data_IF_467455697723
#
_entry.id   IF_467455697723
#
_cell.length_a   1.000
_cell.length_b   1.000
_cell.length_c   1.000
_cell.angle_alpha   90.00
_cell.angle_beta   90.00
_cell.angle_gamma   90.00
#
_symmetry.space_group_name_H-M   'P 1'
#
loop_
_entity.id
_entity.type
_entity.pdbx_description
1 polymer ?
#
# COMPACT_ATOMS: atom_id res chain seq x y z
N UNK A 1 -11.91 -37.66 -24.26
CA UNK A 1 -10.22 -37.35 -24.67
C UNK A 1 -9.74 -35.78 -25.40
N UNK A 2 -10.05 -34.66 -24.38
CA UNK A 2 -9.62 -33.46 -25.05
C UNK A 2 -9.00 -33.03 -24.00
N UNK A 3 -7.50 -32.51 -24.72
CA UNK A 3 -6.72 -31.93 -23.76
C UNK A 3 -6.78 -30.42 -24.07
N UNK A 4 -7.40 -29.90 -22.81
CA UNK A 4 -7.50 -28.46 -22.43
C UNK A 4 -6.03 -27.79 -22.50
N UNK A 5 -5.57 -27.29 -23.73
CA UNK A 5 -4.82 -26.72 -23.75
C UNK A 5 -4.91 -25.09 -23.43
N UNK A 6 -4.32 -24.77 -21.75
CA UNK A 6 -4.38 -23.96 -21.38
C UNK A 6 -3.17 -22.81 -22.00
N UNK A 7 -3.90 -21.47 -22.92
CA UNK A 7 -3.62 -20.68 -23.11
C UNK A 7 -2.13 -19.87 -22.58
N UNK A 8 -0.57 -19.54 -23.08
CA UNK A 8 0.40 -19.02 -22.39
C UNK A 8 -0.01 -17.27 -22.00
N UNK A 9 -1.53 -17.10 -22.75
CA UNK A 9 -1.74 -15.76 -22.10
C UNK A 9 -2.58 -15.77 -20.55
N UNK A 10 -2.85 -16.89 -19.74
CA UNK A 10 -3.69 -16.54 -18.66
C UNK A 10 -2.45 -16.72 -17.70
N UNK A 11 -1.41 -17.94 -18.30
CA UNK A 11 -0.08 -17.61 -17.18
C UNK A 11 0.33 -16.06 -17.16
N UNK A 12 0.92 -15.72 -18.06
CA UNK A 12 1.42 -14.14 -18.26
C UNK A 12 0.36 -13.37 -17.62
N UNK A 13 -0.85 -13.27 -17.23
CA UNK A 13 -1.93 -12.47 -16.23
C UNK A 13 -1.95 -12.17 -14.95
N UNK A 14 -1.21 -13.44 -14.07
CA UNK A 14 -0.69 -13.39 -12.89
C UNK A 14 1.38 -12.63 -13.15
N UNK A 15 1.24 -13.34 -13.64
CA UNK A 15 3.23 -13.01 -14.58
C UNK A 15 3.39 -11.44 -14.88
N UNK A 16 2.60 -10.29 -14.95
CA UNK A 16 2.79 -8.89 -15.33
C UNK A 16 2.36 -7.70 -14.21
N UNK A 17 2.15 -8.14 -12.85
CA UNK A 17 1.55 -7.73 -12.10
C UNK A 17 2.99 -6.06 -11.71
N UNK A 18 3.63 -6.61 -11.72
CA UNK A 18 5.03 -5.81 -11.43
C UNK A 18 5.89 -5.17 -12.75
N UNK A 19 5.87 -6.00 -13.77
CA UNK A 19 6.74 -5.87 -14.90
C UNK A 19 6.42 -4.26 -15.29
N UNK A 20 6.02 -3.57 -14.84
CA UNK A 20 5.82 -1.81 -15.30
C UNK A 20 6.21 -1.33 -14.21
N UNK A 21 7.15 -1.52 -13.32
CA UNK A 21 8.11 -0.89 -12.51
C UNK A 21 9.07 -0.45 -12.81
N UNK A 22 10.08 -1.56 -13.88
CA UNK A 22 11.34 -2.45 -13.95
C UNK A 22 11.81 -1.89 -14.99
N UNK A 23 11.79 -1.04 -15.72
CA UNK A 23 12.40 -0.28 -17.11
C UNK A 23 12.98 0.78 -16.87
N UNK A 24 14.06 0.99 -15.51
CA UNK A 24 15.75 1.03 -16.39
C UNK A 24 16.50 1.49 -15.12
N UNK A 25 17.16 0.49 -14.63
CA UNK A 25 18.59 0.18 -13.80
C UNK A 25 19.41 -0.90 -13.79
N UNK A 26 20.19 -1.28 -15.28
CA UNK A 26 21.68 -1.65 -14.95
C UNK A 26 21.66 -1.12 -16.10
N UNK A 27 23.23 -0.01 -15.24
CA UNK A 27 24.03 0.26 -16.19
C UNK A 27 25.57 0.32 -15.19
N UNK A 28 26.23 -1.09 -15.31
CA UNK A 28 27.81 -0.70 -14.31
C UNK A 28 28.05 0.59 -14.57
N UNK A 29 28.75 1.20 -14.07
CA UNK A 29 29.72 2.34 -13.93
C UNK A 29 30.76 2.03 -12.44
N UNK A 30 31.68 2.00 -13.42
CA UNK A 30 33.29 1.97 -11.97
C UNK A 30 33.51 3.39 -11.55
N UNK A 31 33.80 2.83 -10.37
CA UNK A 31 34.04 4.07 -9.15
C UNK A 31 35.39 5.05 -10.22
N UNK A 32 34.63 6.29 -9.64
CA UNK A 32 35.65 7.31 -9.08
C UNK A 32 34.51 8.59 -8.88
N UNK A 33 35.56 8.44 -7.24
CA UNK A 33 35.02 9.52 -6.24
C UNK A 33 35.52 10.73 -6.67
N UNK A 34 34.53 12.06 -6.85
CA UNK A 34 34.80 13.46 -6.80
C UNK A 34 33.39 14.51 -6.29
N UNK A 35 33.72 15.08 -5.24
CA UNK A 35 32.93 15.61 -4.58
C UNK A 35 31.59 15.99 -4.56
N UNK A 36 31.13 15.80 -3.46
CA UNK A 36 29.92 16.50 -2.79
C UNK A 36 29.31 18.36 -3.40
N UNK A 37 28.36 18.08 -3.70
CA UNK A 37 27.66 19.35 -2.37
C UNK A 37 26.48 19.09 -1.84
N UNK A 38 25.81 20.38 -1.19
CA UNK A 38 25.05 19.67 -0.17
C UNK A 38 23.18 19.81 -0.67
N UNK A 39 22.55 19.96 0.11
CA UNK A 39 20.99 20.21 0.40
C UNK A 39 20.36 19.77 -0.78
N UNK A 40 19.80 18.81 -1.53
CA UNK A 40 18.24 18.99 -2.31
C UNK A 40 17.89 20.31 -1.59
N UNK A 41 17.34 20.66 -3.37
CA UNK A 41 16.37 22.00 -2.93
C UNK A 41 15.16 21.46 -2.65
N UNK A 42 14.26 21.87 -1.80
CA UNK A 42 12.90 21.44 -1.45
C UNK A 42 11.93 22.18 -2.76
N UNK A 43 11.42 21.56 -3.81
CA UNK A 43 10.46 22.02 -4.90
C UNK A 43 9.19 22.35 -3.70
N UNK A 44 9.10 23.41 -4.09
CA UNK A 44 8.03 24.54 -3.22
C UNK A 44 6.69 24.70 -4.12
N UNK A 45 5.49 23.96 -3.99
CA UNK A 45 4.33 23.64 -4.95
C UNK A 45 3.73 24.88 -4.27
N UNK A 46 2.95 25.64 -4.83
CA UNK A 46 1.59 26.78 -4.27
C UNK A 46 0.66 26.00 -3.98
N UNK A 47 -0.49 26.20 -2.46
CA UNK A 47 -1.09 24.98 -2.09
C UNK A 47 -2.09 26.01 -2.61
N UNK A 48 -3.43 24.53 -2.37
CA UNK A 48 -4.42 24.32 -1.94
C UNK A 48 -5.02 25.31 -0.73
N UNK A 49 -5.73 25.49 -0.23
CA UNK A 49 -5.91 26.28 0.74
C UNK A 49 -5.89 25.17 2.09
N UNK A 50 -5.48 24.10 2.02
CA UNK A 50 -5.79 23.02 2.85
C UNK A 50 -4.11 22.67 3.49
N UNK A 51 -3.34 22.89 2.29
CA UNK A 51 -1.76 22.53 1.87
C UNK A 51 -1.28 23.66 2.44
N UNK A 52 -0.50 23.43 3.71
CA UNK A 52 0.79 24.23 4.05
C UNK A 52 2.29 24.20 3.03
N UNK A 53 2.20 23.32 2.81
CA UNK A 53 3.55 22.65 1.89
C UNK A 53 3.73 21.36 1.39
N UNK A 54 4.24 20.83 0.62
CA UNK A 54 4.21 19.54 0.02
C UNK A 54 5.65 19.45 -0.28
N UNK A 55 6.30 18.49 0.68
CA UNK A 55 7.79 18.54 0.17
C UNK A 55 7.94 16.70 0.04
N UNK A 56 8.90 16.33 -1.18
CA UNK A 56 9.76 15.26 -1.00
C UNK A 56 10.29 14.69 0.13
N UNK A 57 10.06 13.74 0.70
CA UNK A 57 10.91 13.29 2.03
C UNK A 57 11.73 11.54 1.74
N UNK A 58 11.03 11.40 0.74
CA UNK A 58 12.78 10.20 -0.26
C UNK A 58 11.55 10.19 -1.11
N UNK A 59 13.26 10.39 -2.13
CA UNK A 59 13.01 10.10 -3.96
C UNK A 59 12.61 8.75 -4.36
N UNK A 60 12.80 7.87 -3.61
CA UNK A 60 12.33 6.94 -3.65
C UNK A 60 11.77 5.74 -2.13
N UNK A 61 10.28 5.08 -2.87
CA UNK A 61 9.98 4.73 -1.59
C UNK A 61 8.08 4.78 -1.52
N UNK A 62 7.48 3.80 -1.19
CA UNK A 62 5.74 3.42 -1.03
C UNK A 62 6.08 3.42 0.25
N UNK A 63 4.23 3.49 0.84
CA UNK A 63 3.84 2.97 1.81
C UNK A 63 3.89 3.62 3.29
N UNK A 64 4.02 5.07 3.05
CA UNK A 64 4.64 5.69 4.30
C UNK A 64 3.46 5.33 5.33
N UNK A 65 4.13 5.52 6.64
CA UNK A 65 3.12 4.98 8.35
C UNK A 65 3.73 5.75 8.85
N UNK A 66 3.02 6.41 9.71
CA UNK A 66 3.81 7.25 11.26
C UNK A 66 3.97 6.52 12.39
N UNK A 67 4.74 7.17 13.14
CA UNK A 67 5.23 6.68 14.45
C UNK A 67 4.31 6.82 15.48
N UNK A 68 3.83 6.25 16.23
CA UNK A 68 2.26 6.63 17.67
C UNK A 68 2.74 7.97 18.03
N UNK A 69 4.26 8.36 17.85
CA UNK A 69 4.55 9.47 18.62
C UNK A 69 4.54 11.08 17.67
N UNK A 70 4.42 10.18 15.80
CA UNK A 70 4.48 11.15 15.16
C UNK A 70 6.33 11.96 14.59
N UNK A 71 7.10 11.15 15.10
CA UNK A 71 8.39 11.78 14.80
C UNK A 71 9.08 10.73 13.47
N UNK A 72 8.84 10.12 13.46
CA UNK A 72 8.78 9.13 12.53
C UNK A 72 8.25 8.40 11.18
N UNK A 73 8.63 7.91 10.48
CA UNK A 73 7.96 7.44 9.32
C UNK A 73 8.54 6.04 8.80
N UNK A 74 8.17 5.11 9.01
CA UNK A 74 8.44 3.75 8.24
C UNK A 74 7.78 3.72 7.11
N UNK A 75 8.19 3.00 5.80
CA UNK A 75 8.59 2.95 4.51
C UNK A 75 8.61 2.01 3.95
N UNK A 76 8.43 1.59 2.76
CA UNK A 76 9.07 0.52 1.74
C UNK A 76 9.63 1.02 0.64
N UNK A 77 11.51 0.33 0.03
CA UNK A 77 12.03 1.01 -0.84
C UNK A 77 12.50 -0.07 -1.43
N UNK A 78 12.36 -0.07 -3.24
CA UNK A 78 13.38 -0.94 -3.81
C UNK A 78 14.44 -0.72 -4.19
N UNK A 79 15.34 -2.01 -3.56
CA UNK A 79 17.11 -1.41 -3.77
C UNK A 79 17.41 -2.14 -4.92
N UNK A 80 18.52 -1.79 -5.50
CA UNK A 80 19.22 -2.12 -6.35
C UNK A 80 19.16 -3.92 -6.85
N UNK A 81 18.89 -4.31 -6.16
CA UNK A 81 18.33 -6.07 -6.09
C UNK A 81 17.20 -6.52 -7.00
N UNK A 82 16.34 -5.20 -6.82
CA UNK A 82 14.75 -5.51 -7.20
C UNK A 82 14.17 -5.44 -6.55
N UNK A 83 14.36 -6.52 -5.37
CA UNK A 83 13.32 -6.25 -3.99
C UNK A 83 13.47 -5.17 -3.42
N UNK A 84 12.10 -5.11 -2.42
CA UNK A 84 11.84 -3.80 -1.20
C UNK A 84 12.44 -4.31 0.02
N UNK A 85 12.67 -3.03 0.52
CA UNK A 85 12.91 -3.56 2.08
C UNK A 85 12.14 -2.04 2.62
N UNK A 86 12.14 -2.38 4.12
CA UNK A 86 11.53 -1.66 5.22
C UNK A 86 12.89 -0.99 5.96
N UNK A 87 12.52 0.99 6.09
CA UNK A 87 13.30 1.84 6.78
C UNK A 87 12.47 2.39 7.24
N UNK A 88 13.14 2.91 8.27
CA UNK A 88 12.75 4.43 8.94
C UNK A 88 13.17 5.49 9.10
N UNK A 89 12.57 6.55 8.61
CA UNK A 89 13.20 8.14 8.98
C UNK A 89 12.56 8.73 9.34
N UNK A 90 13.48 9.77 9.75
CA UNK A 90 12.79 10.97 10.61
C UNK A 90 11.91 12.02 9.69
N UNK A 91 11.06 13.06 10.37
CA UNK A 91 10.70 13.77 9.25
C UNK A 91 11.35 15.17 8.58
N UNK A 92 12.36 15.19 9.01
CA UNK A 92 13.77 15.44 7.71
C UNK A 92 13.74 14.76 6.34
N UNK A 93 13.24 13.86 6.81
CA UNK A 93 13.91 12.46 5.28
C UNK A 93 15.33 11.86 5.43
N UNK A 94 15.85 12.07 6.76
CA UNK A 94 17.19 10.95 7.29
C UNK A 94 16.50 9.78 7.54
N UNK A 95 17.54 8.88 6.90
CA UNK A 95 17.00 7.46 7.26
C UNK A 95 17.82 7.10 8.34
N UNK A 96 17.24 6.47 9.12
CA UNK A 96 17.43 6.47 10.92
C UNK A 96 17.63 4.80 11.05
N UNK A 97 17.30 4.29 10.16
CA UNK A 97 17.07 3.12 10.06
C UNK A 97 16.47 1.94 9.11
N UNK A 98 17.39 1.11 8.85
CA UNK A 98 17.28 0.16 7.91
C UNK A 98 16.80 -0.99 8.44
N UNK A 99 15.89 -1.75 8.42
CA UNK A 99 15.36 -2.69 9.19
C UNK A 99 14.92 -4.00 8.73
N UNK A 100 15.28 -4.48 7.07
CA UNK A 100 15.54 -5.51 6.55
C UNK A 100 16.11 -6.12 5.46
N UNK A 101 17.14 -4.57 4.83
CA UNK A 101 18.25 -5.23 4.21
C UNK A 101 19.58 -4.98 4.92
N UNK A 102 19.97 -6.54 4.02
CA UNK A 102 20.70 -7.29 4.18
C UNK A 102 21.11 -7.86 5.88
N UNK A 103 19.75 -8.12 6.46
CA UNK A 103 19.43 -8.26 7.71
C UNK A 103 19.41 -10.13 7.91
N UNK A 104 20.26 -10.58 8.95
CA UNK A 104 19.95 -12.54 9.21
C UNK A 104 18.75 -12.11 9.84
N UNK A 105 17.87 -13.40 9.97
CA UNK A 105 16.74 -13.69 10.60
C UNK A 105 15.66 -13.31 9.75
N UNK A 106 15.30 -12.81 8.43
CA UNK A 106 14.35 -12.14 7.50
C UNK A 106 14.74 -12.93 6.37
N UNK A 107 13.47 -13.05 5.34
CA UNK A 107 13.85 -13.14 3.97
C UNK A 107 14.47 -12.19 3.03
N UNK A 108 15.64 -12.18 2.41
CA UNK A 108 15.89 -11.31 1.70
C UNK A 108 15.23 -11.07 0.24
N UNK A 109 14.15 -10.69 0.47
CA UNK A 109 12.97 -10.80 -0.41
C UNK A 109 12.40 -9.47 -0.75
N UNK A 110 11.09 -9.36 -1.24
CA UNK A 110 10.28 -8.02 -0.83
C UNK A 110 9.96 -8.21 0.68
N UNK A 111 10.33 -7.28 1.20
CA UNK A 111 9.56 -6.84 2.66
C UNK A 111 8.81 -5.63 2.90
N UNK A 112 7.90 -5.33 3.05
CA UNK A 112 7.40 -3.76 2.81
C UNK A 112 5.77 -3.78 3.58
N UNK A 113 5.10 -2.76 3.49
CA UNK A 113 3.83 -2.37 4.25
C UNK A 113 3.59 -2.45 5.21
N UNK A 114 5.14 -1.73 5.94
CA UNK A 114 5.13 -1.95 7.04
C UNK A 114 4.49 -0.73 8.01
N UNK A 115 4.05 -1.15 9.48
CA UNK A 115 3.20 0.06 10.23
C UNK A 115 3.91 -0.28 12.01
N UNK A 116 4.01 0.59 12.94
CA UNK A 116 4.66 0.81 13.75
C UNK A 116 3.06 -0.13 14.58
N UNK A 117 3.54 -1.12 15.90
CA UNK A 117 2.57 -0.90 16.43
C UNK A 117 1.83 0.31 17.49
N UNK A 118 1.03 0.16 17.85
CA UNK A 118 0.65 1.66 18.96
C UNK A 118 1.58 1.55 19.90
N UNK A 119 2.11 0.61 20.51
CA UNK A 119 3.24 1.56 21.60
C UNK A 119 5.05 1.81 20.95
N UNK A 120 4.57 1.56 19.73
CA UNK A 120 5.70 2.06 18.86
C UNK A 120 6.90 1.38 19.10
N UNK A 121 7.21 0.39 20.08
CA UNK A 121 7.89 -0.58 20.40
C UNK A 121 8.46 -1.74 18.99
N UNK A 122 7.34 -2.27 18.38
CA UNK A 122 7.92 -3.16 17.31
C UNK A 122 7.13 -2.25 15.68
N UNK A 123 7.79 -2.60 14.28
CA UNK A 123 7.28 -2.85 13.32
C UNK A 123 6.87 -4.24 12.57
N UNK A 124 5.57 -3.69 12.37
CA UNK A 124 4.64 -5.12 11.77
C UNK A 124 4.61 -4.88 10.39
N UNK A 125 5.37 -6.06 9.42
CA UNK A 125 5.31 -6.23 8.03
C UNK A 125 5.50 -6.87 7.22
N UNK A 126 4.69 -6.82 5.90
CA UNK A 126 4.85 -8.31 5.12
C UNK A 126 6.36 -8.89 4.69
N UNK A 127 6.52 -9.79 4.95
CA UNK A 127 7.90 -10.98 4.11
C UNK A 127 7.66 -11.88 3.10
N UNK A 128 8.35 -11.66 2.21
CA UNK A 128 7.99 -12.72 0.91
C UNK A 128 8.64 -13.97 1.22
N UNK A 129 8.30 -15.32 1.11
CA UNK A 129 8.66 -16.51 1.48
C UNK A 129 9.76 -16.66 0.20
N UNK A 130 10.89 -17.08 0.97
CA UNK A 130 12.12 -17.19 -0.07
C UNK A 130 11.84 -18.41 -0.76
N UNK A 131 10.58 -19.15 -0.69
CA UNK A 131 10.37 -19.94 -1.94
C UNK A 131 9.28 -20.21 -2.13
N UNK A 132 8.57 -20.04 -3.55
CA UNK A 132 7.17 -19.88 -4.20
C UNK A 132 7.03 -20.11 -5.37
N UNK A 133 6.03 -20.48 -5.95
CA UNK A 133 5.97 -20.26 -6.87
C UNK A 133 5.84 -19.11 -8.01
N UNK A 134 6.78 -18.98 -8.98
CA UNK A 134 6.85 -17.79 -9.94
C UNK A 134 7.62 -16.89 -9.23
N UNK A 135 8.90 -17.60 -8.20
CA UNK A 135 9.50 -16.51 -7.50
C UNK A 135 10.91 -15.77 -8.28
N UNK A 136 11.11 -16.07 -9.31
CA UNK A 136 11.90 -15.79 -10.33
C UNK A 136 11.13 -14.30 -10.84
N UNK A 137 10.26 -14.24 -10.70
CA UNK A 137 9.62 -12.60 -11.36
C UNK A 137 8.74 -11.69 -10.11
N UNK A 138 10.28 -11.56 -9.65
CA UNK A 138 10.00 -10.55 -8.22
C UNK A 138 9.10 -9.47 -8.04
N UNK A 139 8.50 -8.85 -9.11
CA UNK A 139 7.10 -8.23 -9.04
C UNK A 139 6.01 -8.66 -8.39
N UNK A 140 5.94 -10.27 -8.71
CA UNK A 140 4.80 -10.97 -7.96
C UNK A 140 4.54 -10.39 -6.20
N UNK A 141 5.75 -10.77 -5.68
CA UNK A 141 5.67 -10.44 -4.63
C UNK A 141 5.60 -9.17 -4.15
N UNK A 142 5.05 -8.25 -4.89
CA UNK A 142 4.96 -6.65 -4.74
C UNK A 142 4.30 -6.23 -3.39
N UNK A 143 5.24 -5.14 -2.25
CA UNK A 143 4.61 -5.40 -0.73
C UNK A 143 2.77 -4.82 -0.89
N UNK A 144 2.39 -4.26 -2.03
CA UNK A 144 1.38 -3.49 -1.81
C UNK A 144 0.07 -4.41 -2.55
N UNK A 145 0.70 -5.85 -2.34
CA UNK A 145 -0.60 -6.84 -2.91
C UNK A 145 0.08 -8.38 -1.82
N UNK A 146 1.07 -8.58 -1.37
CA UNK A 146 1.75 -9.26 -0.57
C UNK A 146 1.62 -10.84 -1.10
N UNK A 147 1.78 -11.01 -2.29
CA UNK A 147 1.65 -12.62 -2.20
C UNK A 147 2.76 -13.51 -2.07
N UNK A 148 2.67 -14.30 -1.74
CA UNK A 148 3.70 -15.46 -0.85
C UNK A 148 3.85 -14.67 0.35
N UNK A 149 3.45 -14.03 1.12
CA UNK A 149 3.99 -13.09 1.77
C UNK A 149 2.94 -13.39 3.29
N UNK A 150 4.24 -13.73 4.60
CA UNK A 150 3.77 -13.41 5.93
C UNK A 150 4.06 -12.11 6.68
N UNK A 151 3.20 -12.19 7.56
CA UNK A 151 4.03 -11.18 8.27
C UNK A 151 4.96 -11.35 9.52
N UNK A 152 5.36 -10.40 9.74
CA UNK A 152 6.43 -10.61 10.72
C UNK A 152 6.71 -9.35 11.74
N UNK A 153 7.29 -9.02 13.30
CA UNK A 153 7.08 -8.18 13.57
C UNK A 153 8.86 -7.80 13.78
N UNK A 154 9.50 -6.54 14.26
CA UNK A 154 11.04 -6.22 14.19
C UNK A 154 10.74 -5.08 14.87
N UNK A 155 12.12 -4.83 16.11
CA UNK A 155 11.81 -3.68 17.07
C UNK A 155 12.63 -2.86 15.99
N UNK A 156 12.70 -1.63 16.04
CA UNK A 156 13.29 -0.45 15.43
C UNK A 156 14.31 -0.39 15.17
N UNK A 157 15.01 -1.28 15.32
CA UNK A 157 16.54 -1.45 15.08
C UNK A 157 17.18 -2.39 14.05
N UNK A 158 15.98 -3.34 13.33
CA UNK A 158 16.04 -4.46 12.83
C UNK A 158 16.96 -5.49 13.32
N UNK A 159 16.64 -6.03 14.51
CA UNK A 159 17.53 -6.72 15.38
C UNK A 159 17.33 -8.51 15.61
N UNK A 160 16.02 -8.72 15.73
CA UNK A 160 15.17 -9.82 15.83
C UNK A 160 14.26 -9.69 15.05
N UNK A 161 13.44 -10.65 14.29
CA UNK A 161 12.21 -11.08 13.54
C UNK A 161 11.58 -12.17 14.20
N UNK A 162 10.11 -11.95 14.64
CA UNK A 162 8.77 -12.78 15.23
C UNK A 162 7.87 -13.30 14.04
N UNK A 163 8.14 -13.91 12.94
CA UNK A 163 6.82 -14.37 12.38
C UNK A 163 5.66 -14.54 12.95
N UNK A 164 4.60 -13.55 12.03
CA UNK A 164 3.44 -13.61 12.79
C UNK A 164 1.83 -14.26 12.49
N UNK A 165 2.30 -14.75 10.91
CA UNK A 165 1.32 -15.66 10.57
C UNK A 165 2.30 -16.75 9.30
N UNK A 166 1.56 -17.98 9.43
CA UNK A 166 2.00 -18.92 8.67
C UNK A 166 0.66 -19.16 7.19
N UNK A 167 0.46 -18.46 6.34
CA UNK A 167 -0.11 -18.75 5.14
C UNK A 167 0.43 -19.99 4.38
N UNK A 168 -0.55 -20.65 3.58
CA UNK A 168 -0.06 -21.43 3.03
C UNK A 168 0.77 -21.00 1.59
N UNK A 169 1.76 -21.57 1.30
CA UNK A 169 2.63 -20.97 0.22
C UNK A 169 1.96 -22.01 -1.33
N UNK A 170 2.12 -21.81 -2.08
CA UNK A 170 1.56 -22.00 -3.33
C UNK A 170 3.35 -22.17 -3.54
N UNK A 171 4.11 -23.84 -4.39
CA UNK A 171 5.24 -24.35 -4.67
C UNK A 171 5.44 -23.92 -5.91
N UNK A 172 4.34 -24.96 -6.61
CA UNK A 172 3.97 -25.44 -8.07
C UNK A 172 2.72 -24.89 -9.07
N UNK A 173 2.62 -25.14 -9.85
CA UNK A 173 1.13 -24.29 -10.34
C UNK A 173 0.29 -26.12 -10.44
N UNK A 174 0.51 -26.91 -10.17
CA UNK A 174 -0.77 -27.56 -10.05
C UNK A 174 -0.96 -28.46 -8.59
N UNK A 175 0.13 -27.68 -7.57
CA UNK A 175 -0.33 -28.16 -6.23
C UNK A 175 -1.76 -28.00 -5.28
N UNK A 176 -2.49 -27.13 -6.03
CA UNK A 176 -3.58 -26.92 -6.05
C UNK A 176 -3.63 -25.85 -5.07
N UNK A 177 -2.65 -25.15 -4.41
CA UNK A 177 -2.79 -24.12 -3.41
C UNK A 177 -3.12 -22.86 -4.09
N UNK A 178 -3.73 -22.06 -3.95
CA UNK A 178 -4.17 -20.98 -4.39
C UNK A 178 -3.01 -19.65 -3.80
N UNK A 179 -2.61 -19.17 -4.95
CA UNK A 179 -1.39 -17.75 -4.31
C UNK A 179 -2.08 -17.19 -3.06
N UNK A 180 -1.40 -17.55 -2.25
CA UNK A 180 -2.39 -16.49 -0.49
C UNK A 180 -1.40 -15.34 -0.89
N UNK A 181 -2.07 -14.31 -0.12
CA UNK A 181 -1.46 -12.91 0.30
C UNK A 181 -1.71 -12.54 1.59
N UNK A 182 -1.01 -11.95 2.56
CA UNK A 182 -1.17 -11.34 3.58
C UNK A 182 -0.72 -9.98 3.49
N UNK A 183 -1.73 -8.68 3.46
CA UNK A 183 -1.42 -7.27 3.49
C UNK A 183 -2.04 -6.32 4.32
N UNK A 184 -1.71 -5.06 4.00
CA UNK A 184 -2.22 -4.28 4.76
C UNK A 184 -2.88 -3.82 6.09
N UNK A 185 -1.47 -4.44 6.77
CA UNK A 185 -2.24 -4.42 8.51
C UNK A 185 -2.64 -3.25 8.94
N UNK A 186 -3.29 -3.34 9.89
CA UNK A 186 -3.94 -2.83 10.40
C UNK A 186 -4.22 -2.88 11.95
N UNK A 187 -3.82 -1.70 13.17
CA UNK A 187 -4.02 -2.09 14.41
C UNK A 187 -5.43 -1.25 15.10
N UNK A 188 -6.16 -2.12 15.35
CA UNK A 188 -7.24 -1.63 17.01
C UNK A 188 -6.82 -0.25 17.76
N UNK A 189 -7.56 0.73 17.73
CA UNK A 189 -7.24 2.10 19.02
C UNK A 189 -7.36 1.39 20.24
N UNK A 190 -7.68 -0.10 20.45
CA UNK A 190 -6.86 -0.87 21.49
C UNK A 190 -5.72 -0.98 22.14
N UNK A 191 -4.78 -1.44 21.12
CA UNK A 191 -3.92 -1.66 20.83
C UNK A 191 -3.39 -3.38 20.80
N UNK A 192 -4.69 -3.78 20.76
CA UNK A 192 -5.03 -5.51 20.87
C UNK A 192 -5.41 -6.15 19.45
N UNK A 193 -6.41 -5.83 18.80
CA UNK A 193 -6.70 -5.85 17.71
C UNK A 193 -5.78 -5.43 16.67
N UNK A 194 -5.34 -6.77 16.08
CA UNK A 194 -4.73 -6.60 14.74
C UNK A 194 -5.51 -7.41 13.68
N UNK A 195 -6.04 -6.78 12.45
CA UNK A 195 -6.40 -6.95 11.17
C UNK A 195 -5.47 -6.93 9.75
N UNK A 196 -5.98 -7.64 9.14
CA UNK A 196 -5.57 -7.87 7.87
C UNK A 196 -6.18 -8.08 6.90
N UNK A 197 -5.87 -7.83 5.61
CA UNK A 197 -5.90 -8.26 4.29
C UNK A 197 -5.46 -9.98 3.68
N UNK A 198 -6.81 -10.54 3.34
CA UNK A 198 -5.97 -11.92 3.20
C UNK A 198 -6.38 -12.13 1.67
N UNK A 199 -5.68 -12.46 0.91
CA UNK A 199 -6.25 -13.46 -0.51
C UNK A 199 -5.82 -15.08 -0.24
N UNK A 200 -6.92 -15.59 -0.11
CA UNK A 200 -7.49 -17.18 0.00
C UNK A 200 -7.42 -17.73 -0.92
N UNK A 201 -8.42 -17.40 -2.13
CA UNK A 201 -8.54 -18.50 -3.27
C UNK A 201 -8.20 -17.34 -4.39
N UNK A 202 -8.53 -18.02 -5.29
CA UNK A 202 -8.64 -17.66 -6.97
C UNK A 202 -9.76 -17.26 -7.61
N UNK A 203 -9.75 -16.10 -8.39
CA UNK A 203 -11.40 -16.46 -8.83
C UNK A 203 -10.97 -14.54 -8.95
N UNK A 204 -12.22 -13.49 -8.98
CA UNK A 204 -12.71 -12.34 -9.78
C UNK A 204 -12.03 -11.93 -11.12
N UNK A 205 -11.57 -10.77 -11.71
CA UNK A 205 -11.35 -10.56 -13.15
C UNK A 205 -10.22 -10.76 -13.26
N UNK A 206 -9.69 -11.39 -14.31
CA UNK A 206 -8.31 -12.08 -14.42
C UNK A 206 -7.33 -12.50 -13.41
N UNK A 207 -8.23 -13.04 -12.55
CA UNK A 207 -7.70 -13.84 -11.38
C UNK A 207 -6.97 -13.03 -10.67
N UNK A 208 -7.63 -11.81 -10.11
CA UNK A 208 -7.28 -10.72 -8.93
C UNK A 208 -7.67 -11.59 -7.21
N UNK A 209 -8.12 -12.27 -7.79
CA UNK A 209 -8.59 -13.26 -6.11
C UNK A 209 -9.73 -13.09 -5.32
N UNK A 210 -9.99 -13.59 -4.80
CA UNK A 210 -10.90 -13.71 -3.38
C UNK A 210 -9.87 -13.22 -2.31
N UNK A 211 -10.65 -12.23 -1.97
CA UNK A 211 -10.06 -11.68 -0.73
C UNK A 211 -10.80 -11.59 0.43
N UNK A 212 -10.01 -11.53 1.72
CA UNK A 212 -11.23 -11.24 2.83
C UNK A 212 -10.59 -10.87 3.89
N UNK A 213 -10.81 -10.08 5.26
CA UNK A 213 -10.25 -9.98 6.29
C UNK A 213 -10.05 -10.53 7.14
N UNK A 214 -9.22 -10.53 7.76
CA UNK A 214 -8.99 -11.64 8.43
C UNK A 214 -8.65 -10.39 10.13
N UNK A 215 -8.82 -11.38 11.30
CA UNK A 215 -8.16 -10.79 12.43
C UNK A 215 -7.81 -11.51 13.52
N UNK A 216 -6.98 -11.17 14.80
CA UNK A 216 -6.64 -11.58 15.32
C UNK A 216 -5.90 -10.89 16.94
N UNK A 217 -5.71 -11.32 18.12
CA UNK A 217 -5.58 -10.41 18.95
C UNK A 217 -3.61 -10.82 19.07
N UNK A 218 -3.15 -9.48 18.72
CA UNK A 218 -1.46 -9.18 19.29
C UNK A 218 -1.46 -9.15 20.34
N UNK A 219 -0.53 -10.17 20.74
CA UNK A 219 -0.12 -9.70 22.15
C UNK A 219 1.46 -10.02 22.25
N UNK A 220 1.95 -9.58 23.34
CA UNK A 220 3.59 -9.51 23.92
C UNK A 220 3.65 -10.39 25.22
N UNK A 221 4.51 -11.43 24.91
CA UNK A 221 4.56 -12.29 26.24
C UNK A 221 6.48 -12.27 26.30
N UNK A 222 7.37 -11.77 27.35
CA UNK A 222 8.37 -11.71 27.69
C UNK A 222 9.25 -11.48 27.13
N UNK A 223 8.56 -9.94 25.87
CA UNK A 223 8.93 -9.18 25.03
C UNK A 223 8.99 -9.59 23.57
N UNK A 224 8.08 -10.97 23.20
CA UNK A 224 8.05 -11.89 22.02
C UNK A 224 6.64 -11.39 21.71
N UNK A 225 6.47 -10.62 20.36
CA UNK A 225 4.74 -10.16 19.24
C UNK A 225 4.39 -11.52 18.88
N UNK A 226 3.55 -11.71 19.17
CA UNK A 226 2.58 -12.87 18.33
C UNK A 226 1.41 -12.71 18.22
N UNK A 227 0.51 -13.04 17.31
CA UNK A 227 -0.93 -13.50 16.95
C UNK A 227 -1.53 -14.52 18.10
N UNK A 228 -2.44 -14.00 18.17
CA UNK A 228 -3.50 -15.32 19.45
C UNK A 228 -5.05 -15.44 18.53
N UNK A 229 -5.76 -16.34 18.53
CA UNK A 229 -7.10 -16.29 18.34
C UNK A 229 -7.26 -15.59 17.01
N UNK A 230 -6.62 -16.14 16.16
CA UNK A 230 -6.65 -15.39 14.41
C UNK A 230 -7.90 -15.95 13.91
N UNK A 231 -8.72 -15.29 13.50
CA UNK A 231 -10.58 -15.29 12.68
C UNK A 231 -10.55 -14.82 11.63
N UNK A 232 -11.78 -14.93 10.95
CA UNK A 232 -12.11 -14.07 9.65
C UNK A 232 -13.28 -13.24 10.52
N UNK A 233 -12.70 -12.49 9.98
CA UNK A 233 -13.55 -10.88 10.06
C UNK A 233 -14.92 -10.57 9.21
N UNK A 234 -14.36 -11.00 8.31
CA UNK A 234 -15.02 -10.39 6.92
C UNK A 234 -14.65 -11.33 5.46
N UNK A 235 -16.20 -11.42 4.85
CA UNK A 235 -15.45 -11.91 3.55
C UNK A 235 -17.00 -11.37 3.04
N UNK A 236 -16.77 -10.80 1.21
CA UNK A 236 -17.33 -10.54 0.63
C UNK A 236 -18.55 -10.80 -0.19
N UNK A 237 -19.68 -10.91 -0.11
CA UNK A 237 -20.85 -11.62 -0.38
C UNK A 237 -20.62 -11.40 -2.42
N UNK A 238 -20.94 -10.63 -2.56
CA UNK A 238 -20.97 -10.19 -4.20
C UNK A 238 -19.89 -9.99 -5.15
N UNK A 239 -19.16 -9.61 -4.24
CA UNK A 239 -17.77 -8.49 -4.73
C UNK A 239 -16.67 -9.89 -4.43
N UNK A 240 -15.05 -9.62 -4.61
CA UNK A 240 -14.45 -10.70 -4.63
C UNK A 240 -13.20 -10.22 -3.70
N UNK A 241 -13.37 -8.39 -3.80
CA UNK A 241 -12.32 -8.22 -3.04
C UNK A 241 -12.43 -7.11 -1.87
N UNK A 242 -11.73 -6.90 -0.81
CA UNK A 242 -12.33 -6.58 0.41
C UNK A 242 -10.35 -5.93 0.92
N UNK A 243 -10.39 -4.90 1.33
CA UNK A 243 -9.00 -4.53 2.13
C UNK A 243 -9.30 -3.25 3.24
N UNK A 244 -8.43 -4.06 4.52
CA UNK A 244 -8.23 -3.11 5.51
C UNK A 244 -7.33 -1.64 5.15
N UNK A 245 -8.21 -0.30 5.41
CA UNK A 245 -7.71 1.13 5.93
C UNK A 245 -7.05 1.27 6.95
N UNK A 246 -8.28 1.46 7.67
CA UNK A 246 -8.07 1.80 9.51
C UNK A 246 -9.68 2.09 9.93
N UNK A 247 -9.02 2.05 11.49
CA UNK A 247 -10.47 2.03 12.72
C UNK A 247 -10.76 3.57 12.12
N UNK A 248 -12.12 3.72 12.21
CA UNK A 248 -12.81 5.19 12.26
C UNK A 248 -13.20 5.25 13.45
N UNK A 249 -13.51 4.36 14.56
CA UNK A 249 -13.59 4.02 16.00
C UNK A 249 -13.30 2.45 16.63
N UNK A 250 -13.57 2.68 17.72
CA UNK A 250 -13.40 1.01 18.10
C UNK A 250 -14.32 -0.28 17.69
N UNK A 251 -15.24 0.03 16.48
CA UNK A 251 -16.21 -1.25 16.36
C UNK A 251 -16.48 -0.91 14.77
N UNK A 252 -15.69 0.40 13.96
CA UNK A 252 -16.08 0.72 12.38
C UNK A 252 -14.80 0.43 12.07
N UNK A 253 -14.15 0.07 11.09
CA UNK A 253 -13.44 -0.11 10.07
C UNK A 253 -13.62 0.27 8.87
N UNK A 254 -12.77 1.16 8.25
CA UNK A 254 -12.58 1.88 6.84
C UNK A 254 -11.75 0.88 6.26
N UNK A 255 -13.03 0.82 5.24
CA UNK A 255 -12.26 -0.75 4.10
C UNK A 255 -12.58 -0.15 2.77
N UNK A 256 -11.56 -0.67 1.80
CA UNK A 256 -11.93 -0.40 0.22
C UNK A 256 -12.37 -1.82 -0.37
N UNK A 257 -12.95 -1.73 -1.38
CA UNK A 257 -13.34 -2.87 -1.95
C UNK A 257 -14.65 -2.97 -3.22
N UNK A 258 -14.66 -4.19 -4.06
CA UNK A 258 -16.01 -4.09 -4.59
C UNK A 258 -17.47 -4.97 -3.99
N UNK A 259 -16.93 -4.58 -2.99
CA UNK A 259 -18.85 -4.74 -1.72
C UNK A 259 -19.76 -5.20 -2.61
N UNK A 260 -20.36 -3.88 -3.16
CA UNK A 260 -21.70 -3.75 -4.12
C UNK A 260 -21.68 -4.37 -5.50
N UNK A 261 -20.77 -5.78 -5.79
CA UNK A 261 -20.42 -6.47 -7.15
C UNK A 261 -20.04 -5.73 -8.24
N UNK A 262 -19.23 -4.35 -7.98
CA UNK A 262 -18.40 -3.74 -9.28
C UNK A 262 -17.14 -4.40 -9.51
N UNK A 263 -16.73 -3.94 -10.47
CA UNK A 263 -15.57 -4.40 -10.99
C UNK A 263 -14.20 -3.50 -10.31
N UNK A 264 -13.26 -4.55 -9.72
CA UNK A 264 -12.22 -4.09 -8.93
C UNK A 264 -11.37 -2.89 -9.25
N UNK A 265 -11.47 -2.54 -10.72
CA UNK A 265 -10.93 -1.33 -11.13
C UNK A 265 -11.97 0.08 -10.66
N UNK A 266 -13.10 -0.34 -10.03
CA UNK A 266 -14.30 0.72 -9.61
C UNK A 266 -14.86 0.59 -8.47
N UNK A 267 -13.50 0.00 -6.91
CA UNK A 267 -13.86 -0.21 -5.80
C UNK A 267 -13.87 1.40 -5.40
N UNK A 268 -14.98 1.42 -4.19
CA UNK A 268 -15.08 2.07 -3.55
C UNK A 268 -14.87 2.01 -2.11
N UNK A 269 -15.00 3.29 -1.34
CA UNK A 269 -14.77 3.16 0.51
C UNK A 269 -15.99 2.70 0.99
N UNK A 270 -15.75 1.86 2.04
CA UNK A 270 -16.91 1.61 3.10
C UNK A 270 -16.45 1.80 4.70
N UNK A 271 -17.69 2.26 5.26
CA UNK A 271 -17.38 1.83 6.95
C UNK A 271 -18.02 0.29 6.82
N UNK A 272 -17.46 -0.05 7.59
CA UNK A 272 -17.56 -1.98 7.70
C UNK A 272 -17.92 -2.27 9.70
N UNK A 273 -18.99 -2.42 10.26
CA UNK A 273 -18.98 -2.89 10.97
C UNK A 273 -18.56 -4.23 11.37
N UNK A 274 -17.22 -4.24 11.97
CA UNK A 274 -16.65 -6.06 12.19
C UNK A 274 -17.77 -6.70 12.88
N UNK A 275 -17.98 -6.64 13.97
CA UNK A 275 -18.91 -7.68 14.75
C UNK A 275 -20.18 -7.77 13.98
N UNK A 276 -20.75 -6.95 12.86
CA UNK A 276 -22.18 -7.80 12.48
C UNK A 276 -22.15 -7.70 10.64
N UNK A 277 -20.87 -7.60 10.27
CA UNK A 277 -20.65 -7.80 8.87
C UNK A 277 -21.29 -6.37 8.21
N UNK A 278 -22.26 -5.46 8.86
CA UNK A 278 -22.87 -4.74 8.18
C UNK A 278 -22.20 -3.77 7.38
N UNK A 279 -22.05 -2.61 6.50
CA UNK A 279 -21.05 -1.55 5.69
C UNK A 279 -22.03 -0.99 4.82
N UNK A 280 -21.78 -0.09 5.22
CA UNK A 280 -22.21 1.41 4.42
C UNK A 280 -21.16 1.76 3.11
N UNK A 281 -21.71 1.91 1.80
CA UNK A 281 -20.62 2.44 0.87
C UNK A 281 -20.48 3.90 0.80
N UNK A 282 -19.40 4.51 1.12
CA UNK A 282 -19.25 6.35 1.57
C UNK A 282 -18.81 7.24 -0.19
N UNK A 283 -18.23 6.46 -0.91
CA UNK A 283 -18.16 6.79 -2.71
C UNK A 283 -19.35 6.79 -3.36
N UNK A 284 -19.99 5.75 -3.52
CA UNK A 284 -20.81 5.80 -4.10
C UNK A 284 -20.14 5.86 -5.83
N UNK A 285 -18.98 5.40 -6.18
CA UNK A 285 -18.07 5.30 -7.10
C UNK A 285 -17.99 4.35 -8.22
N UNK A 286 -18.72 3.25 -8.52
CA UNK A 286 -18.05 1.89 -9.30
C UNK A 286 -17.81 2.20 -10.22
N UNK A 287 -17.40 3.39 -11.19
CA UNK A 287 -16.60 3.64 -12.09
C UNK A 287 -15.20 4.06 -11.63
N UNK A 288 -15.11 4.64 -10.91
CA UNK A 288 -13.87 5.20 -9.80
C UNK A 288 -13.11 4.59 -9.11
N UNK A 289 -11.74 4.15 -8.79
CA UNK A 289 -11.25 3.40 -8.19
C UNK A 289 -10.73 4.40 -7.14
N UNK A 290 -11.01 3.77 -5.63
CA UNK A 290 -10.98 4.61 -4.76
C UNK A 290 -10.48 3.40 -3.57
N UNK A 291 -9.33 3.43 -2.69
CA UNK A 291 -8.42 3.01 -2.27
C UNK A 291 -7.50 3.66 -1.14
N UNK A 292 -6.56 2.91 -0.53
CA UNK A 292 -6.11 3.50 0.69
C UNK A 292 -5.90 4.42 1.60
N UNK A 293 -6.93 4.60 1.76
CA UNK A 293 -7.97 4.96 2.83
C UNK A 293 -6.85 5.30 4.08
N UNK A 294 -6.99 6.74 4.73
CA UNK A 294 -6.41 6.39 6.20
C UNK A 294 -7.28 7.38 6.57
N UNK A 295 -7.74 7.31 8.10
CA UNK A 295 -8.55 7.79 9.06
C UNK A 295 -7.58 8.80 9.99
N UNK A 296 -8.06 10.43 10.09
CA UNK A 296 -7.89 10.97 11.18
C UNK A 296 -8.37 10.97 12.60
N UNK A 297 -7.75 12.03 13.72
CA UNK A 297 -8.68 11.53 14.87
C UNK A 297 -9.84 11.88 14.90
N UNK A 298 -10.06 12.95 14.39
CA UNK A 298 -11.26 13.78 14.42
C UNK A 298 -11.67 12.90 13.10
N UNK A 299 -12.12 12.23 12.55
CA UNK A 299 -13.08 11.15 11.91
C UNK A 299 -12.65 11.57 10.47
N UNK A 300 -12.04 12.53 9.91
CA UNK A 300 -11.93 13.28 8.43
C UNK A 300 -11.04 11.86 7.98
N UNK A 301 -11.17 11.54 6.79
CA UNK A 301 -10.67 10.66 5.46
C UNK A 301 -9.82 11.22 4.64
N UNK A 302 -8.58 10.33 4.41
CA UNK A 302 -8.15 10.82 3.07
C UNK A 302 -7.92 9.43 2.44
N UNK A 303 -8.20 9.26 0.77
CA UNK A 303 -8.13 8.45 -0.03
C UNK A 303 -7.47 8.67 -1.35
N UNK A 304 -7.21 7.77 -2.15
CA UNK A 304 -6.78 8.21 -3.68
C UNK A 304 -7.96 7.69 -4.49
N UNK A 305 -8.05 8.51 -5.23
CA UNK A 305 -9.02 8.35 -6.07
C UNK A 305 -8.94 8.82 -7.99
N UNK A 306 -8.92 8.08 -8.76
CA UNK A 306 -9.06 8.10 -10.17
C UNK A 306 -9.88 9.45 -10.83
N UNK A 307 -11.32 9.61 -10.15
CA UNK A 307 -12.30 9.88 -10.55
C UNK A 307 -12.07 11.11 -11.46
N UNK A 308 -11.11 11.90 -11.47
CA UNK A 308 -10.54 13.06 -12.45
C UNK A 308 -9.60 12.65 -13.31
N UNK A 309 -8.96 11.59 -13.57
CA UNK A 309 -8.01 11.49 -14.62
C UNK A 309 -8.87 11.99 -15.65
N UNK A 310 -8.20 11.85 -16.64
CA UNK A 310 -8.31 12.23 -18.22
C UNK A 310 -8.41 10.56 -18.86
N UNK A 311 -8.18 9.16 -18.08
CA UNK A 311 -7.94 8.14 -18.85
C UNK A 311 -9.26 7.50 -18.03
N UNK A 312 -9.61 6.34 -18.58
CA UNK A 312 -10.52 5.20 -17.71
C UNK A 312 -9.82 4.06 -18.15
N UNK A 313 -10.23 2.95 -17.20
CA UNK A 313 -9.49 1.59 -17.61
C UNK A 313 -10.53 1.45 -18.34
N UNK A 314 -9.92 0.34 -19.20
CA UNK A 314 -10.49 -0.78 -19.89
C UNK A 314 -10.57 -2.02 -19.27
N UNK A 315 -11.85 -2.43 -18.88
CA UNK A 315 -12.19 -3.39 -17.93
C UNK A 315 -12.17 -4.95 -18.60
N UNK A 316 -12.24 -4.25 -19.74
CA UNK A 316 -11.79 -5.96 -20.94
C UNK A 316 -10.75 -6.31 -20.43
N UNK A 317 -9.70 -5.44 -20.04
CA UNK A 317 -8.21 -6.12 -20.43
C UNK A 317 -7.75 -6.20 -18.94
N UNK A 318 -7.08 -7.46 -18.72
CA UNK A 318 -6.19 -7.45 -17.14
C UNK A 318 -4.80 -6.66 -16.93
N UNK A 319 -4.11 -6.02 -17.84
CA UNK A 319 -3.44 -5.02 -17.74
C UNK A 319 -3.24 -4.21 -17.02
N UNK A 320 -4.12 -4.00 -16.32
CA UNK A 320 -4.41 -2.73 -15.47
C UNK A 320 -3.62 -1.82 -15.00
N UNK A 321 -2.41 -2.35 -14.51
CA UNK A 321 -1.06 -1.94 -14.01
C UNK A 321 -0.04 -1.40 -15.43
N UNK A 322 -0.66 -1.29 -16.29
CA UNK A 322 0.03 -0.30 -17.77
C UNK A 322 -0.99 0.32 -18.24
N UNK A 323 -2.32 0.02 -17.52
CA UNK A 323 -2.89 0.72 -18.12
C UNK A 323 -2.87 2.76 -17.91
N UNK A 324 -3.16 3.55 -18.57
CA UNK A 324 -2.81 5.20 -18.24
C UNK A 324 -3.77 5.01 -17.00
N UNK A 325 -3.74 5.88 -15.81
CA UNK A 325 -4.60 5.93 -15.20
C UNK A 325 -3.81 8.00 -14.06
N UNK A 326 -4.21 8.99 -14.08
CA UNK A 326 -4.36 9.41 -12.70
C UNK A 326 -4.62 9.52 -11.55
N UNK A 327 -4.22 9.89 -10.84
CA UNK A 327 -4.73 9.50 -9.20
C UNK A 327 -4.36 10.72 -8.02
N UNK A 328 -5.37 11.32 -7.29
CA UNK A 328 -5.07 12.22 -6.84
C UNK A 328 -5.64 12.02 -5.42
N UNK A 329 -5.09 12.71 -3.95
CA UNK A 329 -5.41 12.92 -2.48
C UNK A 329 -6.96 13.22 -2.77
N UNK A 330 -8.02 12.62 -2.42
CA UNK A 330 -9.56 13.42 -2.02
C UNK A 330 -9.64 12.78 -0.45
N UNK A 331 -10.58 13.75 0.02
CA UNK A 331 -10.90 13.98 1.34
C UNK A 331 -12.41 13.71 1.58
N UNK A 332 -12.63 13.36 2.72
CA UNK A 332 -14.47 13.71 2.97
C UNK A 332 -14.26 13.26 4.58
N UNK A 333 -15.91 13.63 5.37
CA UNK A 333 -15.67 13.18 6.86
C UNK A 333 -16.10 11.80 6.86
N UNK A 334 -16.23 11.21 7.97
CA UNK A 334 -16.40 10.12 8.44
C UNK A 334 -17.80 9.75 7.52
N UNK A 335 -18.44 10.28 7.37
CA UNK A 335 -20.50 10.01 7.06
C UNK A 335 -20.11 10.06 5.55
N UNK A 336 -18.74 9.84 4.54
CA UNK A 336 -18.90 9.99 3.37
C UNK A 336 -19.41 11.14 2.24
N UNK A 337 -19.30 12.11 3.37
CA UNK A 337 -19.96 13.65 2.52
C UNK A 337 -18.52 14.79 3.39
N UNK A 338 -19.24 16.00 2.57
CA UNK A 338 -17.73 16.69 2.39
C UNK A 338 -17.04 16.87 1.53
N UNK A 339 -17.41 15.65 0.72
CA UNK A 339 -15.96 15.20 -0.10
C UNK A 339 -15.24 16.62 -1.33
N UNK A 340 -14.17 16.41 -1.38
CA UNK A 340 -13.17 17.45 -2.12
C UNK A 340 -11.03 16.85 -2.69
N UNK A 341 -11.19 17.45 -3.57
CA UNK A 341 -9.81 16.92 -3.86
C UNK A 341 -8.75 17.91 -2.97
N UNK A 342 -8.10 17.20 -2.44
CA UNK A 342 -7.10 17.50 -1.60
C UNK A 342 -5.66 18.38 -2.20
N UNK A 343 -5.32 16.92 -3.64
CA UNK A 343 -4.08 17.40 -4.02
C UNK A 343 -4.23 17.48 -5.55
N UNK A 344 -3.73 18.35 -6.25
CA UNK A 344 -3.88 18.40 -7.77
C UNK A 344 -2.23 18.51 -8.58
N UNK A 345 -1.88 17.49 -8.55
CA UNK A 345 -0.88 17.18 -9.09
C UNK A 345 -0.77 17.21 -10.37
N UNK A 346 -2.28 16.96 -11.36
CA UNK A 346 -2.22 15.85 -12.66
C UNK A 346 -3.30 17.40 -13.07
N UNK A 347 -3.62 18.50 -12.44
CA UNK A 347 -4.23 19.99 -12.72
C UNK A 347 -3.42 20.90 -13.70
N UNK A 348 -3.11 20.98 -14.79
CA UNK A 348 -2.29 22.15 -15.12
C UNK A 348 -2.39 23.59 -14.81
N UNK A 349 -3.70 23.83 -14.60
CA UNK A 349 -3.90 25.36 -14.08
C UNK A 349 -3.39 25.18 -12.20
N UNK A 350 -3.32 24.34 -11.37
CA UNK A 350 -3.15 24.33 -10.29
C UNK A 350 -1.09 24.63 -10.39
N UNK A 351 -1.47 25.52 -9.05
CA UNK A 351 0.18 25.55 -8.75
C UNK A 351 1.05 24.20 -8.42
N UNK A 352 0.03 23.09 -7.89
CA UNK A 352 1.27 21.79 -7.73
C UNK A 352 0.84 21.35 -9.05
N UNK A 353 0.62 21.65 -9.85
CA UNK A 353 1.27 20.64 -11.33
C UNK A 353 2.44 20.30 -11.25
N UNK A 354 2.44 19.06 -12.02
CA UNK A 354 3.78 18.13 -11.50
C UNK A 354 4.30 18.43 -13.17
N UNK A 355 3.43 18.71 -14.50
CA UNK A 355 3.69 18.43 -15.15
C UNK A 355 3.93 16.84 -15.72
N UNK A 356 3.50 16.00 -15.20
CA UNK A 356 3.87 14.46 -15.50
C UNK A 356 2.22 13.58 -15.18
N UNK A 357 2.01 12.74 -15.80
CA UNK A 357 1.68 11.54 -15.09
C UNK A 357 1.13 11.23 -13.59
N UNK A 358 0.80 11.75 -12.77
CA UNK A 358 0.88 11.49 -11.26
C UNK A 358 0.06 10.78 -10.81
N UNK A 359 0.11 9.54 -9.60
CA UNK A 359 -0.60 8.59 -9.45
C UNK A 359 -0.15 8.36 -8.12
N UNK A 360 -0.93 9.07 -6.86
CA UNK A 360 -1.00 8.83 -5.73
C UNK A 360 -1.60 7.97 -5.19
N UNK A 361 -0.95 7.06 -3.91
CA UNK A 361 -1.51 5.62 -3.16
C UNK A 361 -0.91 5.71 -1.67
N UNK A 362 -1.50 5.24 -1.25
CA UNK A 362 -0.62 4.84 0.17
C UNK A 362 -0.52 6.36 1.73
N UNK A 363 -1.43 6.93 2.11
CA UNK A 363 -1.23 7.68 3.23
C UNK A 363 -1.48 7.38 4.59
N UNK A 364 -0.82 7.77 5.48
CA UNK A 364 -1.02 8.04 6.53
C UNK A 364 -0.91 9.72 7.26
N UNK A 365 -2.37 9.57 8.17
CA UNK A 365 -1.75 10.94 8.96
C UNK A 365 -0.95 10.94 10.02
N UNK A 366 -0.38 11.86 10.43
CA UNK A 366 0.76 12.22 12.23
C UNK A 366 -0.50 12.37 12.94
N UNK A 367 0.05 11.78 14.28
CA UNK A 367 -1.09 11.89 15.07
C UNK A 367 -1.27 12.66 15.57
N UNK A 368 -0.87 13.87 15.90
CA UNK A 368 -1.35 15.47 15.82
C UNK A 368 -2.14 15.78 14.79
N UNK A 369 -2.72 15.12 13.83
CA UNK A 369 -3.02 16.30 12.52
C UNK A 369 -2.52 16.72 11.66
N UNK A 370 -0.96 16.92 12.20
CA UNK A 370 -0.67 18.16 11.06
C UNK A 370 -0.19 17.89 9.79
N UNK A 371 0.31 16.56 10.05
CA UNK A 371 0.97 16.32 8.37
C UNK A 371 0.21 14.51 7.75
N UNK A 372 0.04 15.00 6.53
CA UNK A 372 0.13 13.36 6.34
C UNK A 372 1.13 13.20 5.28
N UNK A 373 1.67 12.03 5.12
CA UNK A 373 2.48 11.30 4.77
C UNK A 373 2.16 10.32 3.29
N UNK A 374 2.59 10.15 2.36
CA UNK A 374 1.82 9.75 1.15
C UNK A 374 2.63 9.09 0.21
N UNK A 375 2.22 8.11 -0.91
CA UNK A 375 2.67 7.86 -1.97
C UNK A 375 2.94 8.97 -3.07
N UNK A 376 3.48 8.96 -3.86
CA UNK A 376 3.24 9.92 -5.06
C UNK A 376 4.53 9.12 -5.98
N UNK A 377 4.17 8.55 -7.20
CA UNK A 377 4.14 8.12 -8.14
C UNK A 377 4.17 8.86 -9.67
N UNK A 378 5.21 9.39 -10.04
CA UNK A 378 5.91 9.82 -11.34
C UNK A 378 6.01 9.54 -12.30
N UNK A 379 5.32 9.12 -13.31
CA UNK A 379 5.25 8.73 -14.33
C UNK A 379 6.42 9.56 -15.57
N UNK A 380 7.45 9.11 -15.73
CA UNK A 380 8.45 9.24 -16.57
C UNK A 380 8.22 8.84 -18.05
N UNK A 381 7.36 8.20 -18.50
CA UNK A 381 6.98 7.54 -19.80
C UNK A 381 6.57 8.52 -20.62
N UNK A 382 6.98 8.51 -21.87
CA UNK A 382 6.49 9.51 -22.94
C UNK A 382 5.07 8.55 -23.94
N UNK A 383 5.07 7.53 -23.35
CA UNK A 383 3.92 6.89 -24.37
C UNK A 383 2.68 6.66 -23.59
N UNK A 384 1.56 5.95 -24.19
CA UNK A 384 0.19 6.80 -23.68
C UNK A 384 0.06 5.97 -22.84
N UNK A 385 0.85 4.64 -22.70
CA UNK A 385 1.16 3.71 -21.21
C UNK A 385 2.02 4.20 -20.04
N UNK A 386 1.33 3.31 -19.05
CA UNK A 386 2.29 3.69 -17.82
C UNK A 386 3.23 2.83 -17.98
N UNK A 387 5.05 3.01 -17.49
CA UNK A 387 5.64 2.71 -18.28
C UNK A 387 7.28 2.60 -17.22
N UNK A 388 7.47 4.09 -16.66
CA UNK A 388 8.19 4.39 -15.68
C UNK A 388 7.70 5.19 -14.70
N UNK A 389 7.13 4.55 -13.24
CA UNK A 389 6.53 5.05 -12.32
C UNK A 389 7.26 5.11 -11.26
N UNK A 390 8.00 6.52 -10.90
CA UNK A 390 9.04 6.36 -9.84
C UNK A 390 8.30 6.69 -8.40
N UNK A 391 8.18 6.00 -7.30
CA UNK A 391 7.67 5.94 -6.40
C UNK A 391 8.22 6.95 -5.59
N UNK A 392 7.56 8.15 -4.55
CA UNK A 392 8.16 8.50 -3.73
C UNK A 392 7.44 8.89 -2.49
N UNK A 393 7.82 9.31 -1.30
CA UNK A 393 7.61 9.26 -0.21
C UNK A 393 7.49 10.79 -0.12
N UNK A 394 6.22 11.34 0.05
CA UNK A 394 6.05 12.83 0.43
C UNK A 394 5.23 13.07 1.73
N UNK A 395 5.44 13.94 1.87
CA UNK A 395 5.20 14.82 3.28
C UNK A 395 3.90 15.97 2.43
N UNK A 396 2.63 16.10 3.52
CA UNK A 396 2.16 17.18 3.19
C UNK A 396 1.63 17.75 4.81
N UNK A 397 2.14 19.37 5.03
CA UNK A 397 1.80 19.94 6.14
C UNK A 397 0.48 20.65 5.63
N UNK A 398 -0.31 20.68 6.42
CA UNK A 398 -1.74 20.74 6.66
C UNK A 398 -1.74 22.10 6.92
N UNK A 399 -2.53 23.01 6.49
CA UNK A 399 -2.76 24.46 7.14
C UNK A 399 -3.73 24.58 8.39
N UNK A 400 -4.13 23.77 9.01
CA UNK A 400 -4.54 23.33 10.10
C UNK A 400 -4.98 21.73 9.98
N UNK A 401 -4.36 21.71 11.24
CA UNK A 401 -4.51 20.00 11.99
C UNK A 401 -6.10 19.29 11.70
N UNK A 402 -5.75 18.18 11.54
CA UNK A 402 -7.50 17.20 11.82
C UNK A 402 -6.78 16.49 13.46
N UNK A 403 -6.82 17.38 14.29
CA UNK A 403 -6.52 16.37 15.38
C UNK A 403 -7.61 16.18 16.21
#
# INVERSE_FOLDING_TARGET
METYRLDRRTLLFLLLAGVAQQRTSSATQHSKRRGWPSAASAQVFPKTARIKSIRILQESGARPRFSPDGKLVVFDRYEGDGFADVFICNLQGEIVASLTDGREGINQRHNGNARFDPSGRFVVFTSESSRHFGRLLKPLGDPGVGLYSNFYATGTKGRHFWQLTDIPIKRRLTDRVPSFASVNPVFGLDGRTFVWTERYAEGGHHNWGKWRLKAADFIVEAGRPRLRDERVLFTPEEGNYVTAMGFVDSRRLLVAGNLDGQHEYGMDLYVLEAASGRFVNLTNSPSSWDEDGAVARNGQIIYMSNRDSRYRFDRARGDWFAQPVQREYYMMDSSGKRTERLTRFNDPEAAEYVGKRVLVAASDFSPDGRYLAGTMGVDQGRGPKREDVRLQVILLELAKPFS
#
